data_IF_299103619505
#
_entry.id   IF_299103619505
#
_cell.length_a   1.000
_cell.length_b   1.000
_cell.length_c   1.000
_cell.angle_alpha   90.00
_cell.angle_beta   90.00
_cell.angle_gamma   90.00
#
_symmetry.space_group_name_H-M   'P 1'
#
loop_
_entity.id
_entity.type
_entity.pdbx_description
1 polymer ?
#
# COMPACT_ATOMS: atom_id res chain seq x y z
N UNK A 1 -17.60 2.57 1.08
CA UNK A 1 -16.23 3.38 1.11
C UNK A 1 -15.31 3.22 0.22
N UNK A 2 -14.38 3.91 -0.10
CA UNK A 2 -13.26 3.58 -1.27
C UNK A 2 -11.59 4.08 -0.38
N UNK A 3 -10.44 2.95 -0.41
CA UNK A 3 -9.30 3.97 -0.22
C UNK A 3 -8.62 3.73 -1.50
N UNK A 4 -8.22 5.45 -1.92
CA UNK A 4 -7.28 5.46 -2.77
C UNK A 4 -5.92 6.03 -2.13
N UNK A 5 -5.00 5.05 -2.82
CA UNK A 5 -3.76 5.16 -2.60
C UNK A 5 -2.94 6.09 -3.64
N UNK A 6 -2.62 7.26 -3.28
CA UNK A 6 -1.92 8.58 -4.87
C UNK A 6 0.05 8.19 -3.57
N UNK A 7 0.79 7.82 -4.63
CA UNK A 7 2.41 7.78 -4.57
C UNK A 7 2.71 8.63 -5.65
N UNK A 8 4.26 8.70 -5.02
CA UNK A 8 5.03 9.37 -6.04
C UNK A 8 6.86 8.86 -5.30
N UNK A 9 7.87 9.68 -5.87
CA UNK A 9 8.98 9.25 -5.75
C UNK A 9 9.04 7.63 -5.58
N UNK A 10 8.95 6.64 -6.69
CA UNK A 10 9.49 5.40 -6.71
C UNK A 10 10.65 5.40 -6.95
N UNK A 11 11.45 4.15 -6.51
CA UNK A 11 12.70 3.55 -5.80
C UNK A 11 13.61 3.77 -7.50
N UNK A 12 13.08 3.50 -8.80
CA UNK A 12 13.32 3.33 -9.67
C UNK A 12 13.09 1.31 -10.38
N UNK A 13 13.78 1.44 -11.01
CA UNK A 13 13.56 0.28 -11.70
C UNK A 13 15.07 -1.10 -10.95
N UNK A 14 15.80 -0.81 -10.17
CA UNK A 14 16.98 -1.32 -9.82
C UNK A 14 16.80 -1.28 -8.39
N UNK A 15 16.92 -2.41 -7.42
CA UNK A 15 17.24 -2.58 -6.33
C UNK A 15 18.03 -3.03 -5.81
N UNK A 16 18.87 -2.63 -4.92
CA UNK A 16 20.60 -3.44 -4.55
C UNK A 16 19.85 -4.87 -3.91
N UNK A 17 20.65 -5.98 -3.86
CA UNK A 17 20.40 -6.85 -3.35
C UNK A 17 20.25 -7.03 -1.97
N UNK A 18 19.21 -7.66 -1.17
CA UNK A 18 19.01 -8.07 0.36
C UNK A 18 20.02 -8.66 0.69
N UNK A 19 20.28 -8.70 2.24
CA UNK A 19 21.13 -9.75 3.01
C UNK A 19 21.52 -10.98 2.23
N UNK A 20 20.68 -11.48 1.56
CA UNK A 20 20.95 -13.20 1.00
C UNK A 20 21.09 -13.58 -0.20
N UNK A 21 21.67 -12.71 -1.11
CA UNK A 21 21.51 -12.33 -2.29
C UNK A 21 22.77 -11.57 -2.79
N UNK A 22 23.50 -12.03 -4.00
CA UNK A 22 24.66 -11.19 -4.29
C UNK A 22 24.08 -10.82 -5.85
N UNK A 23 22.83 -10.65 -6.51
CA UNK A 23 21.79 -10.12 -7.39
C UNK A 23 21.24 -9.25 -7.02
N UNK A 24 21.32 -7.74 -7.74
CA UNK A 24 20.55 -6.46 -7.81
C UNK A 24 19.02 -7.11 -8.36
N UNK A 25 18.20 -6.61 -7.68
CA UNK A 25 17.06 -6.74 -8.46
C UNK A 25 16.23 -6.06 -9.95
N UNK A 26 16.14 -6.20 -10.65
CA UNK A 26 15.84 -5.15 -12.00
C UNK A 26 14.25 -5.38 -12.05
N UNK A 27 13.90 -4.42 -13.13
CA UNK A 27 12.64 -4.21 -13.97
C UNK A 27 11.77 -4.38 -12.29
N UNK A 28 12.05 -3.75 -10.99
CA UNK A 28 11.10 -3.71 -10.15
C UNK A 28 10.03 -2.80 -10.18
N UNK A 29 8.76 -3.56 -9.80
CA UNK A 29 7.54 -3.13 -9.98
C UNK A 29 7.06 -2.43 -8.73
N UNK A 30 5.64 -2.26 -7.94
CA UNK A 30 4.95 -2.29 -7.10
C UNK A 30 3.67 -2.78 -7.49
N UNK A 31 2.88 -3.11 -6.31
CA UNK A 31 1.77 -3.49 -6.90
C UNK A 31 1.19 -3.34 -5.32
N UNK A 32 -0.93 -2.94 -5.33
CA UNK A 32 -1.23 -3.74 -3.94
C UNK A 32 -1.66 -5.39 -4.03
N UNK A 33 -1.23 -6.04 -2.80
CA UNK A 33 -1.49 -7.15 -2.95
C UNK A 33 -2.78 -7.73 -2.09
N UNK A 34 -3.12 -8.32 -2.55
CA UNK A 34 -4.65 -9.25 -2.24
C UNK A 34 -4.76 -10.11 -1.21
N UNK A 35 -5.73 -10.06 -0.53
CA UNK A 35 -5.24 -10.52 1.15
C UNK A 35 -6.07 -12.19 0.61
N UNK A 36 -5.38 -13.35 1.24
CA UNK A 36 -5.29 -14.61 1.11
C UNK A 36 -4.75 -15.11 -0.23
N UNK A 37 -4.44 -14.13 -0.83
CA UNK A 37 -3.65 -14.86 -2.67
C UNK A 37 -3.08 -13.48 -3.25
N UNK A 38 -1.55 -14.16 -2.40
CA UNK A 38 -0.45 -12.97 -2.85
C UNK A 38 -0.02 -12.78 -4.33
N UNK A 39 -0.41 -13.92 -5.23
CA UNK A 39 -0.16 -13.94 -6.93
C UNK A 39 -0.79 -12.85 -7.27
N UNK A 40 -2.31 -12.47 -6.78
CA UNK A 40 -3.34 -12.02 -6.80
C UNK A 40 -2.63 -9.98 -6.76
N UNK A 41 -1.74 -9.26 -7.59
CA UNK A 41 -1.79 -8.43 -7.58
C UNK A 41 -2.59 -6.81 -8.59
N UNK A 42 -3.04 -6.02 -7.65
CA UNK A 42 -4.00 -4.97 -8.70
C UNK A 42 -2.47 -3.82 -8.77
N UNK A 43 -2.98 -4.02 -10.45
CA UNK A 43 -2.34 -2.98 -11.37
C UNK A 43 -0.98 -2.64 -10.86
N UNK A 44 0.37 -3.15 -11.11
CA UNK A 44 1.37 -3.46 -11.24
C UNK A 44 1.71 -2.08 -12.15
N UNK A 45 3.05 -0.91 -10.93
CA UNK A 45 3.40 0.19 -11.56
C UNK A 45 4.53 -0.08 -11.72
N UNK A 46 5.24 0.42 -12.64
CA UNK A 46 7.14 0.22 -12.78
C UNK A 46 7.48 1.37 -12.00
N UNK A 47 8.55 0.71 -11.23
CA UNK A 47 9.12 1.41 -10.35
C UNK A 47 9.92 2.90 -10.52
N UNK A 48 10.36 3.42 -11.83
CA UNK A 48 10.21 4.43 -12.73
C UNK A 48 9.19 5.64 -12.89
N UNK A 49 8.14 5.18 -12.41
CA UNK A 49 6.87 5.71 -13.01
C UNK A 49 7.11 7.14 -12.40
N UNK A 50 6.66 8.42 -12.72
CA UNK A 50 6.36 9.25 -12.04
C UNK A 50 5.39 9.11 -10.73
N UNK A 51 4.32 8.45 -10.64
CA UNK A 51 3.26 8.58 -9.79
C UNK A 51 3.05 6.82 -10.20
N UNK A 52 1.97 6.55 -8.92
CA UNK A 52 0.80 5.40 -8.75
C UNK A 52 -0.31 5.58 -8.05
N UNK A 53 -1.30 5.07 -8.61
CA UNK A 53 -2.62 5.36 -7.82
C UNK A 53 -3.17 3.97 -7.88
N UNK A 54 -4.06 4.03 -6.59
CA UNK A 54 -4.71 2.46 -6.59
C UNK A 54 -5.98 2.97 -5.67
N UNK A 55 -6.88 2.27 -6.08
CA UNK A 55 -8.61 3.05 -5.42
C UNK A 55 -8.63 1.23 -5.07
N UNK A 56 -9.35 1.25 -3.54
CA UNK A 56 -9.68 -0.69 -3.14
C UNK A 56 -11.04 -0.15 -2.88
N UNK A 57 -12.05 -1.46 -3.27
CA UNK A 57 -13.38 -1.28 -2.07
C UNK A 57 -13.15 -1.52 -1.03
N UNK A 58 -13.77 -0.79 -0.34
CA UNK A 58 -13.83 -1.52 0.72
C UNK A 58 -14.81 -1.44 1.66
N UNK A 59 -15.28 -1.91 2.95
CA UNK A 59 -16.89 -1.57 3.71
C UNK A 59 -16.00 -1.05 5.49
N UNK A 60 -16.84 -0.08 6.16
CA UNK A 60 -16.41 0.59 7.31
C UNK A 60 -17.49 -0.06 8.40
N UNK A 61 -17.03 -0.67 9.18
CA UNK A 61 -17.90 -1.69 10.32
C UNK A 61 -17.80 -0.74 11.61
N UNK A 62 -18.50 -0.17 12.39
CA UNK A 62 -18.33 -0.25 14.16
C UNK A 62 -17.96 -1.17 14.48
N UNK A 63 -16.88 -0.95 15.47
CA UNK A 63 -16.18 -2.25 16.00
C UNK A 63 -17.03 -2.32 17.69
N UNK A 64 -16.96 -3.55 17.64
CA UNK A 64 -17.50 -3.65 19.66
C UNK A 64 -17.53 -3.09 20.56
N UNK A 65 -16.37 -2.79 20.22
CA UNK A 65 -14.69 -2.78 21.42
C UNK A 65 -14.43 -1.03 21.25
N UNK A 66 -15.36 -0.37 20.65
CA UNK A 66 -14.85 0.94 19.93
C UNK A 66 -14.67 1.28 18.71
N UNK A 67 -14.30 2.14 18.06
CA UNK A 67 -13.69 2.18 16.77
C UNK A 67 -14.21 1.95 15.41
N UNK A 68 -13.39 2.10 14.27
CA UNK A 68 -14.13 1.45 12.92
C UNK A 68 -13.10 0.31 12.52
N UNK A 69 -13.42 -0.69 12.48
CA UNK A 69 -13.21 -1.81 11.65
C UNK A 69 -13.23 -1.78 10.24
N UNK A 70 -12.07 -1.61 9.57
CA UNK A 70 -12.17 -1.77 7.42
C UNK A 70 -12.15 -3.15 7.55
N UNK A 71 -13.05 -3.15 6.63
CA UNK A 71 -12.75 -4.43 5.43
C UNK A 71 -12.53 -4.93 4.06
N UNK A 72 -12.28 -5.27 3.70
CA UNK A 72 -11.85 -5.95 1.63
C UNK A 72 -11.19 -6.71 1.12
N UNK A 73 -11.30 -7.29 -0.16
CA UNK A 73 -10.38 -8.04 -0.42
C UNK A 73 -8.86 -7.44 -0.20
N UNK A 74 -8.53 -5.97 -0.01
CA UNK A 74 -7.04 -6.02 -0.28
C UNK A 74 -6.63 -5.15 1.32
N UNK A 75 -7.43 -5.90 2.39
CA UNK A 75 -7.49 -5.37 3.46
C UNK A 75 -7.08 -6.24 4.12
N UNK A 76 -5.72 -6.27 4.59
CA UNK A 76 -5.01 -7.50 5.48
C UNK A 76 -5.40 -7.43 7.23
N UNK A 77 -4.52 -8.14 7.84
CA UNK A 77 -4.81 -8.68 9.42
C UNK A 77 -5.89 -8.59 10.14
N UNK A 78 -6.00 -8.10 11.18
CA UNK A 78 -7.41 -8.18 12.55
C UNK A 78 -7.94 -7.26 12.82
N UNK A 79 -9.16 -6.91 13.09
CA UNK A 79 -9.37 -5.99 13.77
C UNK A 79 -8.57 -5.19 14.94
N UNK A 80 -8.22 -3.53 14.85
CA UNK A 80 -7.41 -3.08 14.97
C UNK A 80 -5.75 -3.45 15.09
N UNK A 81 -5.49 -4.25 13.68
CA UNK A 81 -4.35 -4.19 13.12
C UNK A 81 -4.51 -4.41 11.79
N UNK A 82 -5.27 -3.70 11.11
CA UNK A 82 -5.46 -3.53 9.26
C UNK A 82 -4.83 -2.95 8.82
N UNK A 83 -4.24 -3.31 7.98
CA UNK A 83 -3.29 -2.64 7.02
C UNK A 83 -3.36 -2.98 5.25
N UNK A 84 -3.02 -2.47 4.77
CA UNK A 84 -2.92 -2.61 3.05
C UNK A 84 -1.28 -3.11 2.43
N UNK A 85 -1.31 -4.44 1.86
CA UNK A 85 -0.02 -4.38 1.89
C UNK A 85 0.53 -3.38 -0.02
N UNK A 86 1.45 -3.10 0.24
CA UNK A 86 2.21 -2.53 -1.05
C UNK A 86 3.49 -3.85 -1.14
N UNK A 87 3.69 -4.03 -2.52
CA UNK A 87 4.55 -5.45 -2.63
C UNK A 87 5.51 -5.06 -3.54
N UNK A 88 6.80 -4.76 -3.49
CA UNK A 88 7.54 -4.86 -4.35
C UNK A 88 8.50 -6.40 -5.06
N UNK A 89 8.36 -6.26 -6.55
CA UNK A 89 8.73 -7.41 -7.07
C UNK A 89 9.80 -7.22 -8.38
N UNK A 90 10.55 -8.23 -8.80
CA UNK A 90 11.30 -7.97 -10.16
C UNK A 90 10.23 -8.62 -10.82
N UNK A 91 9.85 -8.25 -11.95
CA UNK A 91 9.05 -8.41 -13.35
C UNK A 91 10.45 -9.02 -14.34
N UNK A 92 10.25 -10.40 -14.53
CA UNK A 92 11.14 -10.80 -15.60
C UNK A 92 10.50 -10.91 -17.14
N UNK A 93 10.87 -11.59 -17.98
CA UNK A 93 10.88 -11.20 -19.62
C UNK A 93 9.80 -11.60 -19.95
N UNK A 94 8.64 -12.60 -19.07
CA UNK A 94 7.92 -13.44 -19.22
C UNK A 94 6.76 -12.87 -18.44
N UNK A 95 7.36 -11.31 -17.85
CA UNK A 95 5.99 -10.85 -16.69
C UNK A 95 5.91 -11.33 -16.03
N UNK A 96 6.28 -12.56 -15.10
CA UNK A 96 6.22 -13.02 -13.79
C UNK A 96 6.65 -12.28 -12.82
N UNK A 97 5.79 -11.53 -11.91
CA UNK A 97 6.22 -10.87 -10.46
C UNK A 97 6.94 -11.81 -9.44
N UNK A 98 7.85 -11.67 -8.89
CA UNK A 98 8.76 -12.23 -8.27
C UNK A 98 9.04 -11.42 -7.00
N UNK A 99 8.32 -11.47 -6.35
CA UNK A 99 8.11 -10.18 -4.37
C UNK A 99 9.36 -10.49 -4.20
N UNK A 100 9.51 -9.57 -3.61
CA UNK A 100 11.62 -9.30 -2.72
C UNK A 100 11.03 -8.66 -1.05
N UNK A 101 9.95 -7.68 -1.45
CA UNK A 101 10.33 -6.73 -0.67
C UNK A 101 8.60 -6.27 -0.10
N UNK A 102 7.81 -5.53 0.74
CA UNK A 102 6.77 -5.32 1.09
C UNK A 102 6.79 -4.35 2.32
N UNK A 103 5.81 -3.34 2.23
CA UNK A 103 5.34 -2.32 3.19
C UNK A 103 3.90 -2.84 3.61
N UNK A 104 3.26 -2.36 4.88
CA UNK A 104 2.00 -2.32 5.27
C UNK A 104 1.91 -0.79 5.53
N UNK A 105 0.79 0.19 5.21
CA UNK A 105 0.39 0.69 4.82
C UNK A 105 -0.57 0.57 5.99
N UNK A 106 -0.53 1.17 7.71
CA UNK A 106 -1.50 0.66 8.29
C UNK A 106 -2.66 1.87 8.63
N UNK A 107 -3.78 0.82 8.86
CA UNK A 107 -4.85 1.97 8.56
C UNK A 107 -5.40 1.90 10.19
N UNK A 108 -4.83 1.37 11.54
CA UNK A 108 -5.42 1.84 12.93
C UNK A 108 -4.13 2.77 13.03
N UNK A 109 -3.45 3.51 12.38
CA UNK A 109 -2.68 4.71 12.51
C UNK A 109 -3.37 6.15 11.57
N UNK A 110 -4.11 5.62 11.05
CA UNK A 110 -5.08 6.80 10.35
C UNK A 110 -5.54 7.91 11.55
N UNK A 111 -5.97 9.12 11.74
CA UNK A 111 -6.25 9.70 12.42
C UNK A 111 -7.91 9.74 12.26
N UNK A 112 -8.37 9.36 13.36
CA UNK A 112 -10.13 9.11 13.92
C UNK A 112 -10.94 9.98 12.94
N UNK A 113 -10.87 11.34 13.24
CA UNK A 113 -11.49 12.21 12.08
C UNK A 113 -11.43 12.05 10.98
N UNK A 114 -10.28 11.91 10.24
CA UNK A 114 -9.79 11.43 8.79
C UNK A 114 -11.06 10.42 8.33
N UNK A 115 -10.89 8.78 9.33
CA UNK A 115 -11.62 7.95 9.33
C UNK A 115 -13.07 7.87 9.22
N UNK A 116 -13.43 8.81 9.87
CA UNK A 116 -14.97 9.55 10.29
C UNK A 116 -15.73 9.88 9.14
N UNK A 117 -14.84 10.85 8.50
CA UNK A 117 -15.25 11.78 7.63
C UNK A 117 -15.31 11.18 6.44
N UNK A 118 -14.38 9.61 6.26
CA UNK A 118 -14.55 9.06 4.87
C UNK A 118 -15.29 7.89 4.75
N UNK A 119 -15.93 7.64 6.26
CA UNK A 119 -16.97 6.44 6.26
C UNK A 119 -18.08 7.36 5.54
N UNK A 120 -18.26 8.52 6.37
CA UNK A 120 -19.54 9.83 6.11
C UNK A 120 -19.42 10.11 4.60
N UNK A 121 -18.23 10.21 4.11
CA UNK A 121 -18.08 11.05 2.83
C UNK A 121 -17.59 10.08 1.77
N UNK A 122 -17.23 8.72 1.94
CA UNK A 122 -17.06 7.41 1.02
C UNK A 122 -15.69 7.43 0.04
N UNK A 123 -14.71 8.32 0.72
CA UNK A 123 -13.56 8.17 0.02
C UNK A 123 -12.67 8.26 1.52
N UNK A 124 -11.28 7.62 1.42
CA UNK A 124 -10.07 8.12 2.15
C UNK A 124 -8.71 8.37 1.20
N UNK A 125 -8.01 9.13 1.37
CA UNK A 125 -6.58 9.25 0.64
C UNK A 125 -5.71 9.22 1.66
N UNK A 126 -4.78 8.09 0.66
CA UNK A 126 -3.57 7.91 1.77
C UNK A 126 -2.31 8.60 0.66
N UNK A 127 -1.90 9.70 0.92
CA UNK A 127 -0.63 9.87 -0.02
C UNK A 127 0.85 9.50 0.84
N UNK A 128 1.81 8.98 0.02
CA UNK A 128 2.93 8.70 -0.31
C UNK A 128 4.26 8.74 -0.92
N UNK A 129 5.51 9.21 -0.22
CA UNK A 129 6.65 9.00 -1.30
C UNK A 129 6.66 7.47 -1.44
N UNK A 130 7.46 6.77 -2.35
CA UNK A 130 8.03 5.34 -2.32
C UNK A 130 9.00 4.34 -2.25
N UNK A 131 10.20 5.85 -1.91
CA UNK A 131 11.12 5.74 -1.76
C UNK A 131 11.63 5.91 -0.09
N UNK A 132 12.48 4.76 0.48
CA UNK A 132 12.79 4.89 1.94
C UNK A 132 14.35 6.04 2.07
N UNK A 133 14.55 6.27 2.84
CA UNK A 133 15.45 6.78 3.39
C UNK A 133 16.92 6.68 3.05
N UNK A 134 17.28 5.60 2.42
CA UNK A 134 18.55 4.94 1.35
C UNK A 134 18.55 4.72 -0.01
N UNK A 135 17.27 5.51 -0.11
CA UNK A 135 17.06 4.92 -1.56
C UNK A 135 16.47 4.18 -2.38
N UNK A 136 15.64 3.20 -1.59
CA UNK A 136 15.33 1.61 -1.66
C UNK A 136 14.16 2.06 -1.53
N UNK A 137 13.48 0.76 -2.39
CA UNK A 137 11.77 0.71 -2.28
C UNK A 137 11.19 0.41 -0.30
N UNK A 138 10.15 1.21 -0.35
CA UNK A 138 9.62 1.68 0.96
C UNK A 138 8.99 -0.19 1.65
N UNK A 139 9.56 0.18 2.89
CA UNK A 139 9.28 -1.66 3.66
C UNK A 139 8.69 -1.71 5.15
N UNK A 140 8.23 -2.16 5.59
CA UNK A 140 7.94 -2.02 7.28
C UNK A 140 6.39 -1.59 7.14
N UNK A 141 6.40 -1.17 8.34
CA UNK A 141 5.45 -0.31 9.07
C UNK A 141 5.29 0.93 8.21
N UNK A 142 4.36 1.46 7.69
CA UNK A 142 4.36 2.66 7.03
C UNK A 142 3.08 3.36 7.60
N UNK A 143 3.42 4.58 8.58
CA UNK A 143 2.46 5.20 9.55
C UNK A 143 2.69 6.71 9.35
N UNK A 144 1.94 7.59 9.56
CA UNK A 144 2.20 9.26 9.57
C UNK A 144 3.40 9.42 10.40
N UNK A 145 4.50 9.97 10.24
CA UNK A 145 4.17 11.10 9.21
C UNK A 145 4.51 10.46 7.72
N UNK A 146 5.03 9.37 7.52
CA UNK A 146 5.51 8.79 6.03
C UNK A 146 4.36 8.21 4.89
N UNK A 147 3.05 8.36 5.50
CA UNK A 147 1.96 8.67 5.03
C UNK A 147 0.81 9.63 5.69
N UNK A 148 0.57 10.01 4.84
CA UNK A 148 -0.80 11.08 4.95
C UNK A 148 -2.06 10.94 4.67
N UNK A 149 -3.07 10.90 5.41
CA UNK A 149 -4.46 10.49 5.40
C UNK A 149 -5.49 11.42 5.16
N UNK A 150 -6.02 11.43 4.25
CA UNK A 150 -7.52 12.71 3.99
C UNK A 150 -8.31 11.67 3.93
N UNK A 151 -9.59 12.28 4.65
CA UNK A 151 -11.22 12.15 3.76
C UNK A 151 -11.30 13.26 2.58
N UNK A 152 -11.60 12.52 1.58
CA UNK A 152 -12.12 13.47 0.63
C UNK A 152 -13.58 13.04 0.24
N UNK A 153 -14.64 14.02 -0.60
CA UNK A 153 -15.49 13.40 -0.97
C UNK A 153 -15.45 12.70 -1.77
N UNK A 154 -16.63 11.59 -2.51
CA UNK A 154 -16.42 10.45 -3.33
C UNK A 154 -17.22 11.54 -4.50
N UNK A 155 -16.60 11.38 -5.73
CA UNK A 155 -16.77 11.85 -6.88
C UNK A 155 -17.81 11.22 -7.67
#
# INVERSE_FOLDING_TARGET
>A
MRIRIDAVELPGLTCPPGDSSDTAYRNVHVAVQRRDRPAELLDPQPGDAASATWTLECTALASPGGGTDVKGPYIQGRPGNRFIYLSWGAVDEEGSFTMFRRAKLMLDAVPAHELESAVSGGLLVGRLGLTDACGEPLCARVVPPRVTWTAEPRD
#
